data_IF_614777149686
#
_entry.id   IF_614777149686
#
_cell.length_a   1.000
_cell.length_b   1.000
_cell.length_c   1.000
_cell.angle_alpha   90.00
_cell.angle_beta   90.00
_cell.angle_gamma   90.00
#
_symmetry.space_group_name_H-M   'P 1'
#
loop_
_entity.id
_entity.type
_entity.pdbx_description
1 polymer ?
#
# COMPACT_ATOMS: atom_id res chain seq x y z
N UNK A 1 -23.35 -2.38 -59.29
CA UNK A 1 -23.82 -1.39 -58.21
C UNK A 1 -24.24 -1.70 -57.14
N UNK A 2 -24.16 -3.27 -56.76
CA UNK A 2 -23.78 -3.66 -55.40
C UNK A 2 -22.49 -3.52 -54.87
N UNK A 3 -21.79 -3.81 -55.74
CA UNK A 3 -20.24 -3.77 -55.25
C UNK A 3 -19.94 -2.20 -54.58
N UNK A 4 -20.58 -1.10 -55.22
CA UNK A 4 -20.29 0.41 -54.52
C UNK A 4 -20.85 0.24 -52.64
N UNK A 5 -22.06 -0.53 -52.64
CA UNK A 5 -22.97 -0.47 -51.17
C UNK A 5 -22.29 -1.24 -50.17
N UNK A 6 -21.36 -2.68 -50.56
CA UNK A 6 -20.54 -3.58 -49.81
C UNK A 6 -19.44 -2.69 -49.04
N UNK A 7 -18.91 -1.63 -50.06
CA UNK A 7 -17.49 -0.89 -49.83
C UNK A 7 -17.87 0.12 -48.73
N UNK A 8 -19.27 0.71 -49.17
CA UNK A 8 -20.01 1.39 -47.54
C UNK A 8 -20.08 0.95 -46.20
N UNK A 9 -20.28 -0.34 -46.28
CA UNK A 9 -20.78 -0.86 -44.80
C UNK A 9 -19.02 -1.58 -44.44
N UNK A 10 -18.09 -1.57 -45.43
CA UNK A 10 -16.54 -1.96 -44.35
C UNK A 10 -16.09 -0.30 -43.93
N UNK A 11 -16.56 0.38 -44.55
CA UNK A 11 -16.00 2.05 -43.73
C UNK A 11 -17.01 2.46 -42.54
N UNK A 12 -17.51 1.85 -42.37
CA UNK A 12 -18.29 2.36 -40.93
C UNK A 12 -18.11 1.53 -39.65
N UNK A 13 -17.17 2.41 -38.79
CA UNK A 13 -16.97 1.19 -37.32
C UNK A 13 -15.45 1.11 -37.40
N UNK A 14 -14.31 1.86 -38.10
CA UNK A 14 -12.96 2.11 -37.24
C UNK A 14 -13.52 2.19 -35.33
N UNK A 15 -13.15 1.26 -34.96
CA UNK A 15 -13.08 1.78 -33.35
C UNK A 15 -12.07 2.65 -33.48
N UNK A 16 -12.87 3.99 -32.73
CA UNK A 16 -12.27 4.98 -32.18
C UNK A 16 -11.11 4.77 -31.19
N UNK A 17 -10.18 4.59 -31.71
CA UNK A 17 -9.04 4.43 -30.51
C UNK A 17 -9.85 6.07 -29.36
N UNK A 18 -9.59 6.11 -28.30
CA UNK A 18 -9.48 6.98 -27.30
C UNK A 18 -8.31 7.47 -27.03
N UNK A 19 -7.41 8.19 -28.30
CA UNK A 19 -6.45 8.70 -27.80
C UNK A 19 -6.06 9.60 -26.93
N UNK A 20 -6.07 9.12 -25.42
CA UNK A 20 -6.18 9.83 -24.26
C UNK A 20 -4.66 11.20 -24.48
N UNK A 21 -5.35 12.08 -24.60
CA UNK A 21 -4.06 13.02 -24.98
C UNK A 21 -2.79 13.35 -23.86
N UNK A 22 -1.73 13.39 -24.56
CA UNK A 22 -0.33 13.10 -23.27
C UNK A 22 -0.78 14.44 -21.69
N UNK A 23 -1.16 15.32 -22.04
CA UNK A 23 -1.79 15.76 -21.21
C UNK A 23 -2.50 15.18 -19.96
N UNK A 24 -3.74 14.39 -20.29
CA UNK A 24 -4.16 13.30 -19.88
C UNK A 24 -3.60 12.69 -19.06
N UNK A 25 -2.87 12.11 -19.67
CA UNK A 25 -0.82 11.04 -18.94
C UNK A 25 -0.35 11.58 -17.92
N UNK A 26 0.26 12.65 -18.34
CA UNK A 26 0.83 13.49 -17.06
C UNK A 26 -0.26 13.96 -16.36
N UNK A 27 -1.26 14.09 -15.67
CA UNK A 27 -1.98 14.81 -15.03
C UNK A 27 -2.40 13.04 -14.27
N UNK A 28 -2.59 11.95 -14.51
CA UNK A 28 -2.98 10.74 -14.56
C UNK A 28 -1.83 10.06 -13.43
N UNK A 29 -0.36 10.71 -13.79
CA UNK A 29 0.45 9.94 -13.16
C UNK A 29 1.04 11.23 -12.24
N UNK A 30 0.64 12.04 -12.43
CA UNK A 30 0.80 13.30 -10.94
C UNK A 30 -0.26 12.57 -10.23
N UNK A 31 -1.31 12.57 -10.31
CA UNK A 31 -2.16 12.03 -9.21
C UNK A 31 -1.84 11.03 -8.55
N UNK A 32 -1.20 10.23 -9.31
CA UNK A 32 -0.79 8.70 -8.94
C UNK A 32 0.20 8.75 -7.64
N UNK A 33 1.11 9.52 -8.17
CA UNK A 33 2.52 10.11 -7.68
C UNK A 33 2.57 10.45 -6.48
N UNK A 34 1.12 11.59 -6.19
CA UNK A 34 1.17 12.19 -5.21
C UNK A 34 0.12 11.30 -4.18
N UNK A 35 -0.67 10.66 -4.58
CA UNK A 35 -1.14 9.58 -3.82
C UNK A 35 -0.41 8.16 -3.17
N UNK A 36 0.89 7.92 -4.11
CA UNK A 36 2.12 7.19 -3.61
C UNK A 36 2.55 8.15 -2.46
N UNK A 37 3.00 8.77 -2.28
CA UNK A 37 3.65 9.51 -1.48
C UNK A 37 2.53 9.74 -0.43
N UNK A 38 1.46 10.03 -0.22
CA UNK A 38 0.60 10.38 0.81
C UNK A 38 0.49 8.76 1.56
N UNK A 39 0.00 7.86 0.69
CA UNK A 39 0.32 6.08 1.27
C UNK A 39 1.62 5.69 1.93
N UNK A 40 2.48 6.19 1.52
CA UNK A 40 4.09 5.57 1.29
C UNK A 40 4.86 6.07 2.69
N UNK A 41 4.81 7.68 2.44
CA UNK A 41 5.30 8.29 3.69
C UNK A 41 4.59 7.95 5.10
N UNK A 42 3.37 7.84 5.67
CA UNK A 42 3.64 7.11 6.68
C UNK A 42 3.86 6.08 6.82
N UNK A 43 4.04 5.10 6.21
CA UNK A 43 4.85 3.63 5.96
C UNK A 43 6.20 3.81 6.56
N UNK A 44 7.02 4.46 5.75
CA UNK A 44 8.30 4.74 5.66
C UNK A 44 8.35 5.44 7.16
N UNK A 45 7.93 6.28 7.44
CA UNK A 45 7.71 7.23 8.86
C UNK A 45 7.82 6.22 10.20
N UNK A 46 6.63 5.35 9.69
CA UNK A 46 6.51 4.52 10.69
C UNK A 46 7.46 3.08 11.26
N UNK A 47 7.74 2.52 10.00
CA UNK A 47 9.18 1.83 10.17
C UNK A 47 10.63 2.54 10.28
N UNK A 48 10.91 3.97 10.38
CA UNK A 48 11.78 5.18 11.15
C UNK A 48 11.56 4.67 12.49
N UNK A 49 10.18 5.07 12.74
CA UNK A 49 9.86 5.24 14.01
C UNK A 49 10.53 3.46 14.74
N UNK A 50 9.89 2.93 14.00
CA UNK A 50 10.32 1.62 14.53
C UNK A 50 12.05 1.04 15.28
N UNK A 51 12.44 1.72 14.15
CA UNK A 51 14.39 1.20 14.23
C UNK A 51 15.02 2.69 15.32
N UNK A 52 14.56 3.79 15.60
CA UNK A 52 14.93 4.97 16.21
C UNK A 52 14.91 4.96 17.85
N UNK A 53 15.69 5.41 18.39
CA UNK A 53 15.58 5.38 19.71
C UNK A 53 14.43 6.17 20.30
N UNK A 54 13.97 6.27 21.61
CA UNK A 54 12.86 7.18 22.09
C UNK A 54 13.37 8.34 21.99
N UNK A 55 14.96 9.12 22.38
CA UNK A 55 15.31 10.28 22.34
C UNK A 55 15.44 10.81 20.97
N UNK A 56 15.62 10.11 20.28
CA UNK A 56 15.95 10.43 18.38
C UNK A 56 14.40 10.71 17.98
N UNK A 57 13.03 9.96 18.52
CA UNK A 57 11.87 9.91 18.26
C UNK A 57 11.28 11.45 18.66
N UNK A 58 11.80 11.57 19.89
CA UNK A 58 11.30 12.80 20.83
C UNK A 58 11.89 14.04 20.21
N UNK A 59 13.28 14.01 19.84
CA UNK A 59 13.99 14.94 19.22
C UNK A 59 13.60 15.55 17.72
N UNK A 60 13.58 14.73 17.05
CA UNK A 60 12.90 14.47 15.17
C UNK A 60 12.14 13.50 15.10
N UNK A 61 11.04 13.96 15.22
CA UNK A 61 9.71 13.02 14.76
C UNK A 61 9.32 13.00 13.03
N UNK A 62 10.04 14.03 12.83
CA UNK A 62 9.01 13.81 11.53
C UNK A 62 10.35 13.26 10.02
N UNK A 63 11.36 13.17 10.82
CA UNK A 63 12.90 12.89 9.72
C UNK A 63 12.52 11.27 9.54
N UNK A 64 12.21 10.74 8.31
CA UNK A 64 12.66 9.70 7.37
C UNK A 64 14.27 8.49 7.58
N UNK A 65 14.97 9.63 7.48
CA UNK A 65 16.22 9.69 7.97
C UNK A 65 16.63 8.93 9.32
N UNK A 66 17.69 8.34 9.94
CA UNK A 66 18.06 7.96 11.06
C UNK A 66 19.51 7.63 10.88
N UNK A 67 20.22 8.52 11.24
CA UNK A 67 21.45 8.75 12.07
C UNK A 67 21.97 7.20 12.38
N UNK A 68 22.81 6.61 11.70
CA UNK A 68 23.68 5.08 12.41
C UNK A 68 23.96 5.06 13.56
N UNK A 69 23.80 5.88 14.60
CA UNK A 69 24.26 5.93 15.93
C UNK A 69 22.75 6.43 17.07
N UNK A 70 21.57 6.41 16.25
CA UNK A 70 20.79 6.40 17.03
C UNK A 70 19.55 5.60 16.26
N UNK A 71 19.86 4.27 16.05
CA UNK A 71 19.27 3.00 15.74
C UNK A 71 19.47 2.17 16.84
N UNK A 72 18.15 1.62 17.52
CA UNK A 72 18.49 0.61 18.51
C UNK A 72 17.20 -0.68 18.09
N UNK A 73 17.41 -0.58 16.90
CA UNK A 73 16.77 -2.01 16.54
C UNK A 73 15.82 -3.22 17.31
N UNK A 74 17.76 -3.76 17.75
CA UNK A 74 17.56 -5.06 18.87
C UNK A 74 16.81 -4.39 19.69
N UNK A 75 17.15 -3.22 20.37
CA UNK A 75 16.44 -3.37 21.95
C UNK A 75 14.73 -3.13 21.91
N UNK A 76 14.87 -2.18 20.83
CA UNK A 76 13.09 -1.97 20.48
C UNK A 76 12.44 -3.37 20.27
N UNK A 77 12.76 -4.04 19.34
CA UNK A 77 12.17 -5.52 18.49
C UNK A 77 12.06 -6.40 20.30
N UNK A 78 13.33 -6.36 20.40
CA UNK A 78 13.53 -7.27 22.15
C UNK A 78 11.99 -6.67 23.23
N UNK A 79 12.46 -5.52 23.36
CA UNK A 79 11.09 -4.91 24.29
C UNK A 79 9.71 -5.09 23.81
N UNK A 80 9.25 -4.68 22.58
CA UNK A 80 8.29 -5.23 21.94
C UNK A 80 7.88 -6.80 22.37
N UNK A 81 8.80 -7.44 22.08
CA UNK A 81 8.09 -8.64 22.32
C UNK A 81 8.58 -8.95 23.69
N UNK A 82 9.04 -8.71 24.78
CA UNK A 82 9.06 -9.65 25.83
C UNK A 82 8.72 -8.60 26.50
N UNK A 83 9.11 -7.14 26.90
CA UNK A 83 8.11 -6.70 27.60
C UNK A 83 6.59 -5.72 27.16
N UNK A 84 6.03 -5.76 25.87
CA UNK A 84 5.11 -5.58 25.74
C UNK A 84 3.91 -6.37 25.00
N UNK A 85 4.85 -7.75 25.55
CA UNK A 85 3.86 -9.23 25.48
C UNK A 85 3.29 -9.61 24.14
N UNK A 86 4.10 -8.39 22.70
CA UNK A 86 3.25 -8.43 21.47
C UNK A 86 3.19 -9.64 20.89
N UNK A 87 3.65 -11.06 20.93
CA UNK A 87 3.74 -12.10 21.18
C UNK A 87 2.40 -13.06 21.27
N UNK A 88 2.02 -12.92 22.89
CA UNK A 88 0.75 -13.27 23.55
C UNK A 88 -0.82 -12.70 22.61
N UNK A 89 -0.43 -11.15 22.36
CA UNK A 89 -1.69 -10.48 21.47
C UNK A 89 -1.38 -11.06 20.18
N UNK A 90 -0.52 -11.00 19.60
CA UNK A 90 -0.46 -12.07 18.24
C UNK A 90 -1.24 -12.95 17.94
N UNK A 91 -0.79 -14.28 18.75
CA UNK A 91 -1.31 -15.62 19.36
C UNK A 91 -2.88 -15.12 19.34
N UNK A 92 -3.39 -14.72 20.23
CA UNK A 92 -5.03 -14.31 20.66
C UNK A 92 -5.35 -13.91 19.04
N UNK A 93 -4.75 -13.02 18.46
CA UNK A 93 -5.41 -12.64 17.18
C UNK A 93 -5.56 -13.59 15.74
N UNK A 94 -4.43 -14.43 16.03
CA UNK A 94 -4.58 -15.96 14.82
C UNK A 94 -5.82 -16.60 15.71
N UNK A 95 -5.56 -17.25 16.69
CA UNK A 95 -6.48 -18.00 17.62
C UNK A 95 -7.94 -17.40 16.94
N UNK A 96 -8.34 -16.26 17.04
CA UNK A 96 -9.73 -15.61 17.11
C UNK A 96 -10.02 -15.80 15.68
N UNK A 97 -8.99 -15.01 14.70
CA UNK A 97 -9.25 -15.06 13.26
C UNK A 97 -9.36 -16.84 12.41
N UNK A 98 -8.21 -17.59 12.85
CA UNK A 98 -8.29 -18.91 12.67
C UNK A 98 -10.01 -19.48 13.15
N UNK A 99 -10.89 -19.42 14.52
CA UNK A 99 -11.36 -19.95 15.26
C UNK A 99 -12.53 -19.20 14.45
N UNK A 100 -13.02 -18.36 14.03
CA UNK A 100 -13.73 -17.62 13.43
C UNK A 100 -13.97 -18.01 11.38
N UNK A 101 -13.31 -17.79 11.09
CA UNK A 101 -13.13 -18.44 9.38
C UNK A 101 -13.73 -19.63 9.50
N UNK A 102 -13.00 -20.60 10.28
CA UNK A 102 -13.21 -21.86 10.55
C UNK A 102 -14.75 -22.44 10.59
N UNK A 103 -15.31 -21.38 11.74
CA UNK A 103 -17.05 -21.52 11.53
C UNK A 103 -17.75 -20.65 10.49
N UNK A 104 -17.13 -19.83 10.05
CA UNK A 104 -17.53 -19.15 8.92
C UNK A 104 -17.67 -19.90 7.69
N UNK A 105 -16.98 -21.03 7.18
CA UNK A 105 -16.61 -21.59 6.10
C UNK A 105 -17.84 -22.95 6.63
N UNK A 106 -18.14 -23.50 7.56
CA UNK A 106 -18.33 -24.81 8.02
C UNK A 106 -20.05 -24.21 8.30
N UNK A 107 -20.42 -22.92 8.52
CA UNK A 107 -21.90 -22.33 8.75
C UNK A 107 -22.22 -21.79 7.09
N UNK A 108 -21.69 -21.40 6.46
CA UNK A 108 -22.22 -20.61 5.61
C UNK A 108 -21.61 -22.20 4.11
N UNK A 109 -21.49 -23.25 4.66
CA UNK A 109 -21.36 -24.20 3.57
C UNK A 109 -22.98 -25.15 3.83
#
# INVERSE_FOLDING_TARGET
MQASMERRKQKAVQPTRVYKSPAYRILQFTVLIVGAIVILYPLAWMVSCSLKTSKAIASDMYSIFVPLDQLDFIGNYSYAWVKAAIGSTVMNSVKITFSSLFFIIILHT
#
